data_IF_214839514596
#
_entry.id   IF_214839514596
#
_cell.length_a   1.000
_cell.length_b   1.000
_cell.length_c   1.000
_cell.angle_alpha   90.00
_cell.angle_beta   90.00
_cell.angle_gamma   90.00
#
_symmetry.space_group_name_H-M   'P 1'
#
loop_
_entity.id
_entity.type
_entity.pdbx_description
1 polymer ?
#
# COMPACT_ATOMS: atom_id res chain seq x y z
N UNK A 1 16.56 51.57 -4.09
CA UNK A 1 17.46 50.97 -5.12
C UNK A 1 16.93 49.12 -5.60
N UNK A 2 16.32 49.84 -6.88
CA UNK A 2 15.77 48.15 -7.56
C UNK A 2 16.84 47.94 -8.66
N UNK A 3 17.90 47.19 -8.57
CA UNK A 3 18.67 46.90 -9.63
C UNK A 3 17.55 45.89 -10.83
N UNK A 4 17.18 46.76 -11.99
CA UNK A 4 16.46 45.55 -12.54
C UNK A 4 17.77 45.09 -14.05
N UNK A 5 18.07 43.96 -13.98
CA UNK A 5 19.01 43.32 -14.71
C UNK A 5 18.18 42.95 -15.94
N UNK A 6 18.23 44.18 -16.96
CA UNK A 6 17.77 43.84 -18.81
C UNK A 6 18.81 42.59 -19.02
N UNK A 7 18.34 41.67 -19.13
CA UNK A 7 19.50 40.42 -19.95
C UNK A 7 19.05 40.50 -21.41
N UNK A 8 19.58 41.46 -21.98
CA UNK A 8 19.67 41.61 -23.75
C UNK A 8 20.24 40.31 -24.32
N UNK A 9 19.64 39.27 -24.57
CA UNK A 9 19.91 37.97 -25.30
C UNK A 9 19.86 37.84 -26.63
N UNK A 10 21.68 38.62 -27.20
CA UNK A 10 22.24 38.85 -28.28
C UNK A 10 22.02 37.19 -28.72
N UNK A 11 21.07 37.50 -29.81
CA UNK A 11 21.17 36.03 -30.98
C UNK A 11 22.57 35.84 -32.06
N UNK A 12 23.12 35.19 -31.30
CA UNK A 12 24.51 34.73 -32.11
C UNK A 12 23.73 33.61 -33.37
N UNK A 13 23.84 33.56 -34.34
CA UNK A 13 23.75 32.80 -35.46
C UNK A 13 24.97 31.72 -35.66
N UNK A 14 25.29 30.89 -34.55
CA UNK A 14 26.06 30.16 -34.62
C UNK A 14 25.74 28.47 -35.27
N UNK A 15 26.43 28.08 -36.49
CA UNK A 15 25.89 26.76 -37.18
C UNK A 15 26.42 26.08 -36.06
N UNK A 16 25.46 25.00 -35.10
CA UNK A 16 25.45 24.17 -34.67
C UNK A 16 26.29 22.99 -35.02
N UNK A 17 27.69 22.74 -34.59
CA UNK A 17 27.93 21.33 -35.13
C UNK A 17 27.78 20.34 -33.53
N UNK A 18 26.67 19.84 -33.84
CA UNK A 18 26.11 18.31 -32.84
C UNK A 18 26.66 17.37 -32.68
N UNK A 19 28.29 18.39 -31.65
CA UNK A 19 28.99 16.84 -31.69
C UNK A 19 28.27 15.80 -30.52
N UNK A 20 28.19 14.45 -30.44
CA UNK A 20 27.99 13.83 -29.59
C UNK A 20 28.88 13.13 -28.88
N UNK A 21 29.38 13.75 -27.69
CA UNK A 21 30.33 12.65 -26.84
C UNK A 21 29.52 11.87 -26.18
N UNK A 22 30.14 10.61 -26.66
CA UNK A 22 29.64 9.10 -25.41
C UNK A 22 30.50 8.89 -25.05
N UNK A 23 30.30 8.90 -23.32
CA UNK A 23 31.05 8.56 -22.28
C UNK A 23 30.35 7.45 -21.90
N UNK A 24 31.36 6.23 -21.90
CA UNK A 24 30.73 5.07 -21.48
C UNK A 24 30.19 4.94 -20.33
N UNK A 25 28.95 4.10 -20.08
CA UNK A 25 28.25 4.18 -19.07
C UNK A 25 27.25 5.63 -19.06
N UNK A 26 27.82 6.80 -19.47
CA UNK A 26 26.39 7.45 -19.58
C UNK A 26 25.69 7.74 -20.53
N UNK A 27 24.51 8.29 -20.75
CA UNK A 27 23.09 8.76 -21.76
C UNK A 27 23.91 9.64 -22.65
N UNK A 28 23.73 9.50 -24.04
CA UNK A 28 24.50 10.41 -25.32
C UNK A 28 24.07 12.12 -24.59
N UNK A 29 25.28 13.01 -24.85
CA UNK A 29 25.29 13.99 -24.27
C UNK A 29 25.81 14.77 -25.48
N UNK A 30 24.48 15.90 -25.94
CA UNK A 30 24.12 17.09 -26.76
C UNK A 30 24.97 18.07 -26.30
N UNK A 31 25.75 18.71 -27.03
CA UNK A 31 26.69 20.19 -26.87
C UNK A 31 26.00 20.94 -27.27
N UNK A 32 25.50 22.29 -26.54
CA UNK A 32 24.84 23.29 -27.12
C UNK A 32 25.53 24.63 -26.89
N UNK A 33 25.56 25.70 -27.78
CA UNK A 33 25.93 27.04 -27.05
C UNK A 33 24.66 27.94 -26.51
N UNK A 34 23.44 27.41 -26.29
CA UNK A 34 22.20 27.69 -25.92
C UNK A 34 22.28 27.56 -24.32
N UNK A 35 21.61 28.42 -23.22
CA UNK A 35 21.36 27.79 -22.00
C UNK A 35 19.87 27.80 -22.12
N UNK A 36 19.80 26.04 -21.83
CA UNK A 36 18.45 25.14 -21.99
C UNK A 36 18.02 25.25 -20.43
N UNK A 37 16.91 26.24 -20.33
CA UNK A 37 16.18 26.16 -18.54
C UNK A 37 14.90 25.41 -19.05
N UNK A 38 14.85 23.98 -18.58
CA UNK A 38 13.68 23.44 -18.49
C UNK A 38 13.17 23.47 -17.45
N UNK A 39 11.74 23.96 -17.55
CA UNK A 39 11.07 23.76 -16.11
C UNK A 39 9.43 23.04 -16.08
N UNK A 40 9.55 22.98 -17.56
CA UNK A 40 8.12 21.56 -17.94
C UNK A 40 8.65 20.33 -17.52
N UNK A 41 7.82 19.91 -16.91
CA UNK A 41 7.56 18.54 -16.00
C UNK A 41 6.58 17.24 -17.54
N UNK A 42 7.39 16.47 -17.63
CA UNK A 42 6.18 15.49 -19.09
C UNK A 42 4.93 14.85 -17.77
N UNK A 43 3.58 15.28 -18.23
CA UNK A 43 2.95 14.79 -17.63
C UNK A 43 2.58 13.21 -17.96
N UNK A 44 2.65 12.50 -17.00
CA UNK A 44 2.32 10.71 -17.11
C UNK A 44 1.04 10.99 -17.19
N UNK A 45 0.56 10.05 -18.00
CA UNK A 45 -1.39 9.49 -18.39
C UNK A 45 -1.81 8.84 -17.49
N UNK A 46 -2.97 8.66 -17.22
CA UNK A 46 -3.71 7.91 -15.97
C UNK A 46 -4.27 6.83 -17.04
N UNK A 47 -3.54 5.41 -17.20
CA UNK A 47 -4.54 4.07 -17.37
C UNK A 47 -5.72 4.04 -16.40
N UNK A 48 -6.67 4.12 -17.19
CA UNK A 48 -8.35 3.82 -17.09
C UNK A 48 -9.01 2.80 -18.54
N UNK A 49 -9.76 1.81 -18.13
CA UNK A 49 -10.80 1.45 -18.80
C UNK A 49 -11.86 1.57 -18.41
N UNK A 50 -12.49 1.10 -17.18
CA UNK A 50 -13.68 1.60 -16.36
C UNK A 50 -14.13 3.19 -16.08
N UNK A 51 -14.65 3.52 -16.95
CA UNK A 51 -15.07 5.16 -16.44
C UNK A 51 -15.98 5.74 -15.12
N UNK A 52 -15.86 6.30 -14.94
CA UNK A 52 -17.12 7.37 -13.61
C UNK A 52 -18.52 6.79 -13.46
N UNK A 53 -18.53 6.53 -14.72
CA UNK A 53 -20.41 6.18 -15.17
C UNK A 53 -20.37 4.63 -15.52
N UNK A 54 -19.50 4.00 -14.98
CA UNK A 54 -19.63 2.42 -14.85
C UNK A 54 -19.86 2.01 -16.29
N UNK A 55 -18.66 2.47 -17.51
CA UNK A 55 -18.92 2.15 -19.11
C UNK A 55 -17.28 1.57 -19.09
N UNK A 56 -17.46 1.15 -20.41
CA UNK A 56 -15.99 0.65 -20.62
C UNK A 56 -15.49 1.34 -21.84
N UNK A 57 -14.11 1.29 -21.27
CA UNK A 57 -13.44 2.55 -22.63
C UNK A 57 -13.59 2.00 -23.78
N UNK A 58 -13.45 2.79 -25.21
CA UNK A 58 -13.70 1.74 -26.40
C UNK A 58 -12.65 0.89 -26.64
N UNK A 59 -12.66 -0.55 -27.21
CA UNK A 59 -11.71 -1.16 -27.23
C UNK A 59 -11.50 -1.93 -26.46
N UNK A 60 -11.81 -1.67 -24.90
CA UNK A 60 -11.54 -2.27 -23.63
C UNK A 60 -12.69 -3.53 -22.84
N UNK A 61 -12.55 -4.81 -22.94
CA UNK A 61 -13.25 -5.83 -22.24
C UNK A 61 -13.16 -5.83 -20.54
N UNK A 62 -14.13 -6.01 -20.18
CA UNK A 62 -14.07 -6.35 -18.93
C UNK A 62 -13.04 -7.89 -19.03
N UNK A 63 -12.01 -7.85 -17.88
CA UNK A 63 -10.84 -8.57 -17.86
C UNK A 63 -11.24 -9.74 -16.79
N UNK A 64 -12.70 -9.99 -16.30
CA UNK A 64 -13.04 -10.85 -15.34
C UNK A 64 -13.86 -11.54 -16.07
N UNK A 65 -14.72 -12.56 -15.40
CA UNK A 65 -16.09 -13.23 -15.74
C UNK A 65 -17.16 -12.58 -15.03
N UNK A 66 -18.17 -12.63 -15.57
CA UNK A 66 -19.62 -12.04 -14.87
C UNK A 66 -19.10 -12.48 -13.04
N UNK A 67 -18.82 -13.70 -12.93
CA UNK A 67 -18.79 -14.48 -11.67
C UNK A 67 -17.74 -13.69 -10.73
N UNK A 68 -16.50 -13.64 -11.35
CA UNK A 68 -15.31 -13.39 -10.94
C UNK A 68 -15.49 -11.38 -10.76
N UNK A 69 -16.38 -10.94 -11.44
CA UNK A 69 -16.63 -8.99 -11.03
C UNK A 69 -17.27 -9.56 -10.10
N UNK A 70 -18.77 -10.37 -10.09
CA UNK A 70 -19.24 -10.29 -8.87
C UNK A 70 -18.73 -10.44 -7.54
N UNK A 71 -17.53 -11.62 -7.71
CA UNK A 71 -16.97 -11.57 -6.13
C UNK A 71 -15.76 -10.69 -5.54
N UNK A 72 -14.98 -9.93 -7.03
CA UNK A 72 -14.45 -8.69 -6.52
C UNK A 72 -15.06 -7.77 -5.94
N UNK A 73 -16.54 -7.20 -6.07
CA UNK A 73 -17.38 -6.37 -5.55
C UNK A 73 -18.03 -6.77 -4.54
N UNK A 74 -18.40 -8.21 -3.93
CA UNK A 74 -18.36 -8.62 -3.04
C UNK A 74 -17.12 -8.47 -1.75
N UNK A 75 -16.40 -8.56 -2.41
CA UNK A 75 -14.89 -8.22 -1.68
C UNK A 75 -14.85 -7.06 -1.57
N UNK A 76 -14.46 -6.15 -1.89
CA UNK A 76 -14.72 -4.69 -1.93
C UNK A 76 -15.70 -4.44 -0.83
N UNK A 77 -16.98 -4.64 -0.98
CA UNK A 77 -18.23 -4.07 -0.41
C UNK A 77 -17.68 -4.85 1.21
N UNK A 78 -17.06 -5.95 1.62
CA UNK A 78 -16.84 -6.77 2.59
C UNK A 78 -15.75 -6.05 3.37
N UNK A 79 -14.83 -5.81 2.65
CA UNK A 79 -13.75 -5.00 3.15
C UNK A 79 -13.96 -3.42 3.48
N UNK A 80 -15.03 -2.90 3.05
CA UNK A 80 -15.50 -1.39 3.41
C UNK A 80 -16.57 -1.64 4.81
N UNK A 81 -17.23 -2.88 4.71
CA UNK A 81 -18.28 -2.46 6.06
C UNK A 81 -17.19 -3.48 7.13
N UNK A 82 -15.97 -4.03 6.80
CA UNK A 82 -15.61 -4.44 8.28
C UNK A 82 -14.81 -3.31 8.38
N UNK A 83 -13.87 -2.58 7.58
CA UNK A 83 -13.03 -1.49 8.12
C UNK A 83 -14.15 -0.58 8.80
N UNK A 84 -15.39 -0.66 8.56
CA UNK A 84 -15.81 0.61 9.31
C UNK A 84 -16.27 -0.01 10.97
N UNK A 85 -16.33 -1.25 10.87
CA UNK A 85 -16.76 -1.79 11.77
C UNK A 85 -15.77 -1.62 12.88
N UNK A 86 -14.52 -2.45 12.31
CA UNK A 86 -13.18 -2.00 13.25
C UNK A 86 -12.51 -1.00 13.94
N UNK A 87 -12.95 -0.15 12.85
CA UNK A 87 -12.67 1.99 13.28
C UNK A 87 -13.85 2.01 14.18
N UNK A 88 -15.07 1.55 14.53
CA UNK A 88 -15.77 1.88 15.60
C UNK A 88 -15.67 1.07 16.82
N UNK A 89 -14.89 -0.21 16.16
CA UNK A 89 -14.35 -1.21 17.68
C UNK A 89 -13.54 -0.27 18.48
N UNK A 90 -12.24 -0.30 17.68
CA UNK A 90 -11.58 0.80 18.43
C UNK A 90 -11.95 2.14 19.01
N UNK A 91 -13.05 2.88 18.77
CA UNK A 91 -13.14 3.83 19.34
C UNK A 91 -14.07 3.40 20.55
N UNK A 92 -14.65 2.51 20.53
CA UNK A 92 -15.40 1.34 22.12
C UNK A 92 -13.49 0.77 22.87
N UNK A 93 -12.33 1.54 22.37
CA UNK A 93 -11.40 1.21 23.28
C UNK A 93 -11.16 -0.37 23.33
N UNK A 94 -11.45 -1.33 22.23
CA UNK A 94 -11.39 -2.55 22.38
C UNK A 94 -9.94 -3.18 22.15
N UNK A 95 -9.18 -2.23 20.92
CA UNK A 95 -7.74 -2.36 20.67
C UNK A 95 -7.63 -0.75 20.30
N UNK A 96 -6.10 -0.61 20.73
CA UNK A 96 -5.68 0.57 20.87
C UNK A 96 -5.51 1.59 19.98
N UNK A 97 -5.87 1.00 18.69
CA UNK A 97 -4.92 2.21 17.14
C UNK A 97 -5.82 1.29 15.70
N UNK A 98 -6.39 1.80 15.14
CA UNK A 98 -6.93 1.47 13.96
C UNK A 98 -6.85 2.41 12.26
N UNK A 99 -6.17 1.82 11.27
CA UNK A 99 -6.26 2.51 9.82
C UNK A 99 -7.43 2.02 9.00
N UNK A 100 -8.11 3.05 8.29
CA UNK A 100 -9.18 2.86 7.21
C UNK A 100 -8.31 2.60 6.06
N UNK A 101 -9.05 1.68 5.22
CA UNK A 101 -8.59 1.16 3.71
C UNK A 101 -9.68 2.29 2.91
N UNK A 102 -10.83 2.86 3.44
CA UNK A 102 -12.11 3.51 2.70
C UNK A 102 -11.67 4.38 1.72
N UNK A 103 -12.19 3.70 0.15
CA UNK A 103 -11.28 4.90 -0.76
C UNK A 103 -10.71 4.34 -1.81
N UNK A 104 -9.73 2.96 -1.25
CA UNK A 104 -8.79 2.55 -2.33
C UNK A 104 -8.65 1.14 -2.28
N UNK A 105 -10.17 0.43 -2.05
CA UNK A 105 -10.79 -0.96 -2.24
C UNK A 105 -10.80 -1.45 -3.88
N UNK A 106 -10.39 -0.64 -4.96
CA UNK A 106 -10.34 -1.65 -5.81
C UNK A 106 -8.82 -1.54 -6.60
N UNK A 107 -7.68 -0.45 -6.02
CA UNK A 107 -6.55 -0.54 -6.30
C UNK A 107 -6.12 -1.82 -5.19
N UNK A 108 -6.52 -2.10 -3.95
CA UNK A 108 -6.03 -3.09 -3.16
C UNK A 108 -6.87 -4.32 -3.77
N UNK A 109 -7.60 -4.90 -4.28
CA UNK A 109 -8.45 -5.45 -4.54
C UNK A 109 -7.99 -5.93 -5.97
N UNK A 110 -7.31 -5.32 -6.83
CA UNK A 110 -7.02 -4.95 -8.56
C UNK A 110 -5.64 -5.63 -7.95
N UNK A 111 -5.00 -5.67 -7.35
CA UNK A 111 -3.28 -6.01 -7.13
C UNK A 111 -3.30 -7.13 -6.19
N UNK A 112 -4.08 -7.03 -5.24
CA UNK A 112 -4.30 -8.47 -4.65
C UNK A 112 -4.51 -9.44 -5.56
N UNK A 113 -5.68 -9.45 -6.45
CA UNK A 113 -5.72 -10.17 -7.46
C UNK A 113 -4.84 -10.53 -8.89
N UNK A 114 -4.15 -9.81 -8.90
CA UNK A 114 -2.68 -9.97 -9.60
C UNK A 114 -1.39 -10.38 -9.13
N UNK A 115 -1.37 -10.56 -8.09
CA UNK A 115 -0.18 -11.07 -7.36
C UNK A 115 -0.27 -12.50 -7.50
N UNK A 116 0.44 -13.22 -7.22
CA UNK A 116 0.31 -14.83 -7.20
C UNK A 116 1.02 -15.21 -5.57
N UNK A 117 0.95 -16.19 -5.27
CA UNK A 117 1.02 -16.67 -3.89
C UNK A 117 2.45 -16.94 -3.01
N UNK A 118 3.50 -16.66 -4.69
CA UNK A 118 4.62 -16.79 -4.40
C UNK A 118 5.39 -15.97 -4.03
N UNK A 119 4.58 -14.58 -4.19
CA UNK A 119 5.21 -13.36 -4.74
C UNK A 119 5.48 -12.55 -3.25
N UNK A 120 6.29 -11.84 -2.49
CA UNK A 120 6.84 -10.97 -1.13
C UNK A 120 6.05 -10.01 -1.39
N UNK A 121 5.34 -9.53 -0.03
CA UNK A 121 4.87 -8.24 -0.20
C UNK A 121 5.84 -7.39 1.19
N UNK A 122 5.46 -6.16 1.05
CA UNK A 122 6.27 -5.15 2.11
C UNK A 122 5.49 -4.16 1.89
N UNK A 123 4.59 -4.04 3.08
CA UNK A 123 3.30 -2.78 3.20
C UNK A 123 3.75 -1.95 4.09
N UNK A 124 2.71 -1.05 3.66
CA UNK A 124 2.99 0.06 4.58
C UNK A 124 2.25 -0.12 5.67
N UNK A 125 0.90 -0.07 5.40
CA UNK A 125 0.08 -0.52 6.72
C UNK A 125 -2.02 -0.08 6.43
N UNK A 126 -2.21 0.78 5.31
CA UNK A 126 -3.14 0.87 4.52
C UNK A 126 -3.51 -0.57 3.13
N UNK A 127 -3.15 -1.77 3.62
CA UNK A 127 -2.97 -2.81 2.44
C UNK A 127 -4.03 -3.90 2.78
N UNK A 128 -4.89 -4.26 3.90
CA UNK A 128 -5.42 -4.84 4.26
C UNK A 128 -6.21 -5.72 2.91
N UNK A 129 -7.07 -5.05 2.21
CA UNK A 129 -7.36 -5.69 1.16
C UNK A 129 -6.45 -6.62 0.37
N UNK A 130 -5.30 -6.38 -0.32
CA UNK A 130 -4.13 -6.93 -1.10
C UNK A 130 -3.82 -8.22 0.40
N UNK A 131 -3.78 -7.74 1.40
CA UNK A 131 -3.53 -9.32 2.42
C UNK A 131 -4.44 -10.45 2.47
N UNK A 132 -5.75 -9.68 2.41
CA UNK A 132 -7.10 -11.00 2.31
C UNK A 132 -6.87 -11.28 0.91
N UNK A 133 -6.63 -10.94 -0.17
CA UNK A 133 -6.53 -11.18 -1.63
C UNK A 133 -5.28 -12.72 -1.45
N UNK A 134 -4.33 -12.78 -0.95
CA UNK A 134 -3.85 -13.65 -0.53
C UNK A 134 -3.47 -14.34 0.64
N UNK A 135 -4.72 -14.39 1.41
CA UNK A 135 -5.11 -15.64 2.05
C UNK A 135 -4.80 -14.92 3.56
N UNK A 136 -4.62 -13.90 3.80
CA UNK A 136 -4.95 -13.21 5.40
C UNK A 136 -6.51 -13.18 5.64
N UNK A 137 -6.17 -13.79 6.71
CA UNK A 137 -8.21 -13.75 6.94
C UNK A 137 -8.40 -12.95 7.69
N UNK A 138 -9.97 -13.24 8.47
CA UNK A 138 -10.59 -11.71 9.18
C UNK A 138 -10.28 -12.30 11.10
N UNK A 139 -10.01 -13.64 10.75
CA UNK A 139 -9.58 -13.95 12.20
C UNK A 139 -7.67 -13.84 12.34
N UNK A 140 -7.41 -14.24 11.56
CA UNK A 140 -5.71 -13.32 11.09
C UNK A 140 -5.68 -11.54 11.66
N UNK A 141 -6.75 -10.91 11.25
CA UNK A 141 -6.97 -9.36 11.04
C UNK A 141 -7.11 -9.16 12.75
N UNK A 142 -8.28 -10.08 13.61
CA UNK A 142 -8.44 -9.93 14.77
C UNK A 142 -7.52 -10.50 15.47
N UNK A 143 -6.91 -11.38 15.24
CA UNK A 143 -5.95 -11.90 16.12
C UNK A 143 -4.66 -11.27 16.31
N UNK A 144 -4.25 -10.09 15.53
CA UNK A 144 -3.52 -9.25 15.53
C UNK A 144 -3.92 -7.70 16.36
N UNK A 145 -5.02 -7.11 15.90
CA UNK A 145 -5.67 -6.25 16.64
C UNK A 145 -5.56 -6.47 17.86
N UNK A 146 -6.23 -7.79 18.49
CA UNK A 146 -6.48 -8.12 19.68
C UNK A 146 -5.16 -8.58 20.84
N UNK A 147 -4.52 -8.85 19.85
CA UNK A 147 -2.76 -9.36 20.50
C UNK A 147 -3.18 -10.97 20.90
N UNK A 148 -4.18 -11.96 19.99
CA UNK A 148 -4.37 -12.93 20.43
C UNK A 148 -3.33 -13.76 20.58
N UNK A 149 -3.55 -15.40 20.75
CA UNK A 149 -2.55 -16.45 19.96
C UNK A 149 -2.35 -17.13 18.67
N UNK A 150 -3.66 -16.21 17.90
CA UNK A 150 -3.49 -16.23 16.65
C UNK A 150 -2.91 -15.36 15.14
N UNK A 151 -1.81 -14.52 16.40
CA UNK A 151 -0.97 -13.05 15.62
C UNK A 151 0.24 -14.29 15.87
N UNK A 152 0.64 -14.04 14.97
CA UNK A 152 1.87 -14.54 14.16
C UNK A 152 3.12 -13.63 14.96
N UNK A 153 3.04 -11.90 15.44
CA UNK A 153 3.83 -11.35 15.76
C UNK A 153 4.00 -11.59 17.78
N UNK A 154 3.12 -12.49 17.96
CA UNK A 154 2.71 -12.42 19.27
C UNK A 154 2.42 -11.57 20.08
N UNK A 155 1.85 -10.42 19.96
CA UNK A 155 1.50 -9.07 20.40
C UNK A 155 2.56 -8.34 20.84
N UNK A 156 3.77 -8.56 20.18
CA UNK A 156 4.90 -7.26 20.08
C UNK A 156 4.53 -6.00 19.49
N UNK A 157 3.68 -6.56 18.51
CA UNK A 157 3.41 -5.40 17.98
C UNK A 157 2.22 -4.13 17.91
N UNK A 158 2.29 -3.07 17.61
CA UNK A 158 1.17 -2.43 17.98
C UNK A 158 -0.13 -2.77 16.59
N UNK A 159 -1.47 -2.44 17.01
CA UNK A 159 -2.37 -2.59 15.56
C UNK A 159 -2.05 -2.45 14.44
N UNK A 160 -2.50 -3.33 13.60
CA UNK A 160 -2.36 -2.84 11.90
C UNK A 160 -1.00 -3.59 11.16
N UNK A 161 -0.16 -3.43 12.26
CA UNK A 161 1.53 -4.46 11.92
C UNK A 161 1.53 -6.15 11.84
N UNK A 162 0.43 -5.97 10.90
CA UNK A 162 0.76 -7.33 10.32
C UNK A 162 1.62 -8.43 10.43
N UNK A 163 2.04 -9.74 10.07
CA UNK A 163 2.64 -10.15 9.90
C UNK A 163 2.27 -11.62 9.38
N UNK A 164 2.62 -12.29 8.42
CA UNK A 164 2.66 -13.74 7.92
C UNK A 164 3.06 -14.58 6.65
N UNK A 165 4.22 -15.10 7.16
CA UNK A 165 5.23 -16.16 6.27
C UNK A 165 4.80 -16.46 5.27
N UNK A 166 3.61 -17.27 5.74
CA UNK A 166 3.11 -18.62 5.20
C UNK A 166 2.60 -18.03 3.45
N UNK A 167 2.13 -16.36 3.86
CA UNK A 167 1.63 -15.76 2.46
C UNK A 167 2.36 -14.67 2.18
N UNK A 168 4.40 -15.20 2.22
CA UNK A 168 5.06 -13.82 1.51
C UNK A 168 4.69 -12.04 2.36
N UNK A 169 4.21 -12.21 3.05
CA UNK A 169 3.68 -11.19 4.35
C UNK A 169 5.16 -11.07 5.12
N UNK A 170 6.03 -9.73 5.34
CA UNK A 170 6.68 -9.81 5.69
C UNK A 170 6.16 -8.44 6.97
N UNK A 171 6.72 -8.50 7.91
CA UNK A 171 6.26 -7.55 8.96
C UNK A 171 5.95 -6.15 8.78
N UNK A 172 4.97 -5.68 9.20
CA UNK A 172 4.54 -3.96 8.66
C UNK A 172 5.79 -2.97 9.77
N UNK A 173 6.70 -2.59 9.37
CA UNK A 173 7.58 -1.51 10.56
C UNK A 173 6.97 -0.50 10.24
N UNK A 174 7.19 0.13 11.35
CA UNK A 174 6.34 1.41 12.04
C UNK A 174 7.16 2.53 11.67
N UNK A 175 8.56 2.54 11.12
CA UNK A 175 9.24 3.71 10.62
C UNK A 175 8.97 3.96 9.04
N UNK A 176 8.32 4.97 8.75
CA UNK A 176 7.66 5.22 7.19
C UNK A 176 8.96 5.12 6.42
N UNK A 177 8.53 4.32 5.40
CA UNK A 177 9.39 3.59 3.59
C UNK A 177 10.07 3.03 4.45
N UNK A 178 10.87 2.63 5.55
CA UNK A 178 11.60 0.82 5.35
C UNK A 178 11.45 0.15 4.85
N UNK A 179 9.79 -0.51 4.51
CA UNK A 179 10.07 -1.42 3.88
C UNK A 179 10.03 -1.93 2.24
N UNK A 180 10.00 0.01 1.57
CA UNK A 180 11.00 0.38 0.05
C UNK A 180 12.17 -0.16 0.08
N UNK A 181 13.01 -0.24 0.81
CA UNK A 181 14.49 -0.79 0.75
C UNK A 181 14.66 -2.21 0.93
N UNK A 182 13.69 -2.55 1.96
CA UNK A 182 13.65 -3.96 2.12
C UNK A 182 12.91 -4.69 0.93
N UNK A 183 12.05 -4.54 0.31
CA UNK A 183 11.37 -4.99 -0.85
C UNK A 183 12.55 -4.98 -1.70
N UNK A 184 13.15 -3.97 -2.31
CA UNK A 184 14.47 -4.15 -3.26
C UNK A 184 15.27 -5.02 -2.68
N UNK A 185 15.57 -4.81 -1.65
CA UNK A 185 16.57 -5.80 -1.29
C UNK A 185 16.22 -7.29 -1.75
N UNK A 186 14.94 -8.05 -1.29
CA UNK A 186 14.24 -9.33 -1.45
C UNK A 186 14.35 -9.31 -2.95
N UNK A 187 13.65 -8.27 -4.11
CA UNK A 187 13.49 -8.51 -5.40
C UNK A 187 14.96 -8.85 -5.84
N UNK A 188 16.31 -8.40 -5.65
CA UNK A 188 17.66 -8.50 -6.11
C UNK A 188 17.85 -9.51 -5.56
N UNK A 189 17.33 -10.23 -4.47
CA UNK A 189 17.93 -11.47 -3.99
C UNK A 189 17.09 -12.58 -5.15
N UNK A 190 16.07 -12.40 -5.27
CA UNK A 190 14.98 -13.12 -6.35
C UNK A 190 15.46 -13.58 -7.37
N UNK A 191 16.21 -12.12 -8.12
CA UNK A 191 17.04 -11.98 -9.56
C UNK A 191 17.77 -12.78 -9.42
N UNK A 192 18.93 -12.92 -8.34
CA UNK A 192 19.95 -13.41 -8.13
C UNK A 192 19.41 -14.95 -8.21
N UNK A 193 18.78 -15.54 -6.93
CA UNK A 193 18.62 -16.92 -7.52
C UNK A 193 17.71 -16.96 -8.36
N UNK A 194 17.60 -16.65 -9.70
CA UNK A 194 16.66 -16.47 -10.94
C UNK A 194 15.36 -17.38 -10.78
N UNK A 195 14.91 -16.66 -9.42
CA UNK A 195 13.24 -16.93 -8.90
C UNK A 195 11.88 -16.22 -9.79
N UNK A 196 10.87 -17.12 -9.91
CA UNK A 196 9.93 -16.55 -10.84
C UNK A 196 8.52 -15.95 -10.17
N UNK A 197 9.40 -14.92 -8.76
CA UNK A 197 8.34 -14.00 -7.96
C UNK A 197 9.01 -13.05 -7.94
N UNK A 198 8.14 -12.03 -7.98
CA UNK A 198 8.48 -10.55 -7.35
C UNK A 198 8.54 -9.63 -5.71
N UNK A 199 8.90 -9.09 -5.53
CA UNK A 199 8.64 -8.44 -4.33
C UNK A 199 8.41 -7.09 -4.81
N UNK A 200 6.80 -7.35 -4.10
CA UNK A 200 6.25 -5.98 -3.69
C UNK A 200 6.19 -4.90 -2.75
N UNK A 201 6.68 -3.69 -3.18
CA UNK A 201 7.09 -2.91 -1.69
C UNK A 201 6.10 -1.73 -2.17
N UNK A 202 5.34 -1.20 -1.00
CA UNK A 202 3.93 -0.26 -1.13
C UNK A 202 4.03 0.95 -0.18
N UNK A 203 3.91 2.01 -0.48
CA UNK A 203 4.22 2.94 0.19
C UNK A 203 3.59 4.39 -0.26
N UNK A 204 3.04 5.30 0.49
CA UNK A 204 1.81 6.23 0.03
C UNK A 204 2.95 7.37 -0.59
N UNK A 205 2.15 8.58 -1.00
CA UNK A 205 2.48 9.71 -2.04
C UNK A 205 3.54 10.49 -1.21
N UNK A 206 2.89 10.60 0.49
CA UNK A 206 3.62 11.41 1.60
C UNK A 206 5.32 10.48 2.00
N UNK A 207 5.21 9.07 2.09
CA UNK A 207 5.84 8.18 2.51
C UNK A 207 6.97 8.50 1.33
N UNK A 208 7.39 8.57 -0.20
CA UNK A 208 7.85 9.20 -1.04
C UNK A 208 8.73 10.38 -1.25
N UNK A 209 8.34 11.42 0.16
CA UNK A 209 9.54 12.29 0.61
C UNK A 209 10.38 12.19 1.58
N UNK A 210 10.45 10.55 1.82
CA UNK A 210 11.52 10.22 2.95
C UNK A 210 12.84 9.81 2.41
N UNK A 211 13.82 9.31 2.58
CA UNK A 211 15.00 9.29 2.25
C UNK A 211 15.39 7.89 1.74
N UNK A 212 14.55 7.17 2.25
CA UNK A 212 14.49 5.90 1.92
C UNK A 212 14.05 5.28 0.86
N UNK A 213 13.16 5.84 0.46
CA UNK A 213 12.43 5.65 -1.14
C UNK A 213 13.42 6.29 -2.19
N UNK A 214 14.14 7.63 -1.99
CA UNK A 214 15.18 7.92 -2.65
C UNK A 214 15.86 6.85 -3.06
N UNK A 215 16.71 6.54 -2.03
CA UNK A 215 17.86 5.79 -2.13
C UNK A 215 17.31 4.37 -2.71
N UNK A 216 15.91 3.40 -2.18
CA UNK A 216 15.53 2.54 -3.01
C UNK A 216 15.14 2.30 -4.57
N UNK A 217 14.76 3.48 -4.69
CA UNK A 217 14.25 3.64 -6.30
C UNK A 217 15.77 3.79 -7.09
N UNK A 218 16.82 4.09 -6.80
CA UNK A 218 18.09 4.43 -7.19
C UNK A 218 18.68 2.92 -7.29
N UNK A 219 18.59 2.15 -5.96
CA UNK A 219 19.64 1.18 -5.72
C UNK A 219 18.68 -0.21 -6.92
N UNK A 220 17.02 0.00 -7.02
CA UNK A 220 16.37 -0.93 -7.69
C UNK A 220 16.80 -0.73 -9.05
N UNK A 221 16.87 0.56 -9.80
CA UNK A 221 17.43 0.87 -10.63
C UNK A 221 18.43 0.70 -11.30
N UNK A 222 19.38 0.77 -10.81
CA UNK A 222 20.89 0.51 -10.77
C UNK A 222 21.27 -0.89 -10.70
N UNK A 223 20.74 -1.53 -9.17
CA UNK A 223 20.92 -3.14 -8.90
C UNK A 223 20.29 -3.95 -10.11
N UNK A 224 19.09 -3.34 -10.60
CA UNK A 224 17.99 -4.21 -10.63
C UNK A 224 17.81 -5.16 -10.27
N UNK A 225 16.48 -5.32 -10.48
CA UNK A 225 15.80 -6.46 -9.19
C UNK A 225 14.17 -7.01 -9.35
N UNK A 226 13.87 -8.03 -9.33
CA UNK A 226 12.35 -8.55 -9.28
C UNK A 226 11.18 -7.23 -8.34
N UNK A 227 11.66 -6.01 -8.29
CA UNK A 227 10.84 -5.88 -7.44
C UNK A 227 9.79 -4.83 -8.32
N UNK A 228 8.60 -4.33 -7.80
CA UNK A 228 7.40 -3.65 -7.74
C UNK A 228 7.43 -2.75 -6.88
N UNK A 229 7.12 -1.70 -7.01
CA UNK A 229 7.37 -0.85 -6.42
C UNK A 229 5.81 0.12 -6.44
N UNK A 230 5.07 0.30 -5.77
CA UNK A 230 3.69 0.97 -5.81
C UNK A 230 3.36 1.93 -5.11
N UNK A 231 3.26 2.99 -5.23
CA UNK A 231 2.85 4.29 -4.23
C UNK A 231 1.63 4.07 -4.56
N UNK A 232 0.41 4.13 -3.14
CA UNK A 232 -0.80 4.75 -3.42
C UNK A 232 -1.24 6.26 -3.29
N UNK A 233 -1.25 7.07 -4.29
CA UNK A 233 -1.81 8.29 -3.93
C UNK A 233 -3.14 9.16 -3.58
N UNK A 234 -3.52 8.87 -2.73
CA UNK A 234 -4.61 8.95 -2.06
C UNK A 234 -4.81 10.61 -1.71
N UNK A 235 -4.15 11.55 -1.89
CA UNK A 235 -4.16 12.84 -2.28
C UNK A 235 -3.63 13.60 -0.67
N UNK A 236 -3.70 12.73 0.54
CA UNK A 236 -2.98 13.37 1.80
C UNK A 236 -1.88 12.78 2.69
N UNK A 237 -1.25 12.89 2.31
CA UNK A 237 -0.13 13.12 4.10
C UNK A 237 -0.42 13.15 4.97
N UNK A 238 -1.25 12.24 6.24
CA UNK A 238 -2.07 12.85 6.87
C UNK A 238 -2.73 13.68 7.00
N UNK A 239 -2.55 15.24 7.37
CA UNK A 239 -3.21 16.49 6.54
C UNK A 239 -2.57 17.24 5.83
N UNK A 240 -1.43 16.80 5.46
CA UNK A 240 -0.88 17.96 3.94
C UNK A 240 -1.55 17.52 2.77
N UNK A 241 -2.02 18.11 2.29
CA UNK A 241 -2.64 17.26 0.98
C UNK A 241 -1.58 17.78 -0.49
N UNK A 242 -1.51 16.94 -1.31
CA UNK A 242 -0.50 16.21 -2.38
C UNK A 242 0.36 18.05 -2.63
N UNK A 243 -1.17 18.86 -3.17
CA UNK A 243 -0.14 20.35 -4.04
C UNK A 243 0.29 20.82 -3.03
N UNK A 244 0.71 20.55 -1.13
CA UNK A 244 1.70 21.38 -0.59
C UNK A 244 2.88 20.30 -0.35
N UNK A 245 3.04 19.07 -0.54
CA UNK A 245 3.44 17.73 -0.39
C UNK A 245 4.85 17.74 -1.15
N UNK A 246 4.27 17.74 -2.75
CA UNK A 246 4.93 18.27 -3.95
C UNK A 246 5.20 19.01 -5.11
N UNK A 247 6.20 19.49 -5.65
CA UNK A 247 5.63 20.43 -6.94
C UNK A 247 5.88 19.72 -8.25
N UNK A 248 6.16 18.43 -8.49
CA UNK A 248 6.29 18.25 -9.76
C UNK A 248 4.86 17.29 -9.39
N UNK A 249 5.22 16.26 -11.35
CA UNK A 249 3.10 16.05 -11.47
C UNK A 249 3.18 14.16 -10.76
N UNK A 250 3.14 14.35 -9.55
CA UNK A 250 3.01 13.06 -8.66
C UNK A 250 4.51 12.36 -8.52
N UNK A 251 3.83 10.72 -8.24
CA UNK A 251 5.56 10.44 -7.70
C UNK A 251 5.77 9.34 -8.79
N UNK A 252 4.74 9.15 -10.18
CA UNK A 252 5.71 8.40 -11.30
C UNK A 252 6.24 8.72 -11.98
N UNK A 253 6.64 10.17 -12.09
CA UNK A 253 7.68 11.13 -13.09
C UNK A 253 9.53 10.72 -12.46
N UNK A 254 9.04 10.39 -10.79
CA UNK A 254 10.24 10.14 -10.07
C UNK A 254 10.89 8.63 -10.90
N UNK A 255 9.90 7.91 -10.97
CA UNK A 255 10.73 6.24 -11.57
C UNK A 255 11.11 7.12 -12.92
N UNK A 256 11.21 7.37 -13.75
CA UNK A 256 11.71 8.07 -14.80
C UNK A 256 12.91 8.72 -14.37
N UNK A 257 12.89 9.27 -13.26
CA UNK A 257 14.18 10.63 -13.39
C UNK A 257 15.12 9.33 -12.44
N UNK A 258 15.01 7.84 -12.24
CA UNK A 258 15.70 6.49 -11.65
C UNK A 258 15.87 6.01 -13.25
N UNK A 259 15.38 5.89 -13.83
CA UNK A 259 15.87 4.93 -15.17
C UNK A 259 14.73 3.95 -15.10
N UNK A 260 13.62 3.98 -14.35
CA UNK A 260 12.66 2.76 -14.11
C UNK A 260 11.26 3.02 -15.09
N UNK A 261 10.69 1.68 -15.40
CA UNK A 261 9.70 1.72 -15.94
C UNK A 261 8.38 2.08 -15.02
N UNK A 262 7.70 2.93 -15.74
CA UNK A 262 6.69 3.70 -15.11
C UNK A 262 4.93 3.41 -15.00
N UNK A 263 4.39 3.48 -14.80
CA UNK A 263 3.15 3.09 -14.97
C UNK A 263 1.92 4.21 -14.16
N UNK A 264 1.08 5.03 -14.07
CA UNK A 264 0.18 5.81 -13.46
C UNK A 264 -1.26 4.79 -13.73
N UNK A 265 -1.91 4.73 -12.87
CA UNK A 265 -3.06 4.11 -13.05
C UNK A 265 -3.93 4.67 -11.94
N UNK A 266 -5.36 5.07 -12.74
CA UNK A 266 -6.82 5.34 -11.63
C UNK A 266 -6.62 4.26 -10.74
N UNK A 267 -6.37 4.89 -9.67
CA UNK A 267 -6.59 3.63 -8.56
C UNK A 267 -8.18 3.60 -8.18
N UNK A 268 -9.14 3.73 -8.83
CA UNK A 268 -10.22 3.80 -8.74
C UNK A 268 -11.35 2.91 -9.82
N UNK A 269 -10.15 2.38 -10.69
CA UNK A 269 -10.75 1.40 -11.46
C UNK A 269 -10.19 0.13 -10.97
N UNK A 270 -11.07 -0.48 -10.82
CA UNK A 270 -10.62 -2.24 -10.54
C UNK A 270 -9.80 -3.16 -11.32
N UNK A 271 -10.66 -2.69 -12.43
CA UNK A 271 -9.86 -3.39 -13.90
C UNK A 271 -8.43 -2.92 -14.51
N UNK A 272 -8.65 -1.41 -14.38
CA UNK A 272 -7.08 -0.79 -14.49
C UNK A 272 -6.33 -1.54 -13.85
N UNK A 273 -6.57 -1.52 -12.35
CA UNK A 273 -5.50 -1.71 -11.48
C UNK A 273 -5.42 -3.14 -11.33
N UNK A 274 -6.27 -3.91 -11.83
CA UNK A 274 -5.63 -5.46 -12.26
C UNK A 274 -4.58 -5.58 -13.32
N UNK A 275 -4.98 -5.12 -14.29
CA UNK A 275 -4.53 -5.09 -15.86
C UNK A 275 -3.37 -4.85 -15.43
N UNK A 276 -3.15 -3.52 -15.45
CA UNK A 276 -1.53 -2.87 -14.93
C UNK A 276 -0.93 -3.17 -13.70
N UNK A 277 -1.30 -3.89 -12.72
CA UNK A 277 -0.19 -4.91 -12.26
C UNK A 277 0.12 -6.23 -12.42
N UNK A 278 -1.11 -6.98 -13.49
CA UNK A 278 -0.58 -7.81 -13.94
C UNK A 278 0.30 -7.68 -14.90
N UNK A 279 0.48 -6.77 -15.62
CA UNK A 279 1.56 -6.19 -17.35
C UNK A 279 2.76 -6.05 -16.14
N UNK A 280 2.52 -5.02 -14.84
CA UNK A 280 3.73 -5.03 -14.54
C UNK A 280 4.76 -6.11 -13.76
N UNK A 281 4.06 -6.91 -13.08
CA UNK A 281 4.49 -8.39 -13.23
C UNK A 281 4.85 -9.20 -14.05
N UNK A 282 4.23 -9.38 -15.24
CA UNK A 282 4.84 -9.83 -16.43
C UNK A 282 6.34 -9.31 -17.03
N UNK A 283 5.99 -8.17 -17.00
CA UNK A 283 7.45 -7.29 -17.22
C UNK A 283 8.59 -7.50 -16.73
N UNK A 284 8.65 -7.63 -15.57
CA UNK A 284 9.22 -7.61 -14.33
C UNK A 284 10.45 -8.88 -14.32
N UNK A 285 9.50 -9.94 -14.72
CA UNK A 285 9.70 -11.43 -14.83
C UNK A 285 10.44 -11.86 -15.95
N UNK A 286 9.82 -10.70 -16.68
CA UNK A 286 10.77 -11.19 -18.52
C UNK A 286 11.78 -10.20 -18.40
N UNK A 287 11.95 -8.87 -18.00
CA UNK A 287 12.98 -7.93 -18.28
C UNK A 287 14.21 -7.99 -16.92
N UNK A 288 13.43 -8.71 -15.56
CA UNK A 288 14.32 -8.51 -14.56
C UNK A 288 14.73 -7.03 -14.38
N UNK A 289 14.05 -5.90 -14.10
CA UNK A 289 14.16 -4.60 -14.29
C UNK A 289 12.63 -4.18 -13.32
N UNK A 290 13.11 -3.06 -12.19
CA UNK A 290 11.74 -2.93 -11.17
C UNK A 290 11.05 -2.46 -12.08
N UNK A 291 9.85 -2.06 -11.60
CA UNK A 291 8.54 -1.37 -12.57
C UNK A 291 8.44 -0.34 -11.20
N UNK A 292 7.77 1.09 -11.09
CA UNK A 292 7.38 1.98 -10.39
C UNK A 292 5.97 2.52 -10.73
N UNK A 293 4.72 1.47 -10.05
CA UNK A 293 3.62 2.12 -9.95
C UNK A 293 2.69 3.44 -9.20
N UNK A 294 2.25 4.05 -9.80
CA UNK A 294 1.26 5.21 -8.64
C UNK A 294 -0.31 5.28 -9.46
N UNK A 295 -0.48 4.52 -8.06
CA UNK A 295 -2.00 4.57 -7.99
C UNK A 295 -3.12 6.00 -7.67
N UNK A 296 -3.88 6.67 -8.76
CA UNK A 296 -4.58 7.57 -7.98
C UNK A 296 -5.39 7.49 -7.70
N UNK A 297 -6.06 7.59 -6.34
CA UNK A 297 -7.21 7.35 -5.33
C UNK A 297 -7.63 8.61 -4.69
N UNK A 298 -8.39 8.15 -3.41
CA UNK A 298 -8.58 9.30 -2.42
C UNK A 298 -8.91 8.38 -1.34
N UNK A 299 -8.46 9.34 -0.13
CA UNK A 299 -8.62 8.74 1.39
C UNK A 299 -10.22 9.51 1.38
N UNK A 300 -10.79 8.71 1.75
CA UNK A 300 -12.07 8.35 2.27
C UNK A 300 -12.39 9.13 3.35
N UNK A 301 -11.79 7.76 4.40
CA UNK A 301 -11.66 7.62 5.93
C UNK A 301 -10.92 8.61 6.34
N UNK A 302 -11.00 8.78 8.00
CA UNK A 302 -10.01 9.62 8.60
C UNK A 302 -8.48 8.85 8.44
N UNK A 303 -6.80 9.44 8.26
CA UNK A 303 -5.73 8.94 8.34
C UNK A 303 -6.11 7.47 9.28
N UNK A 304 -6.04 8.19 10.54
CA UNK A 304 -6.18 6.69 11.54
C UNK A 304 -7.43 7.28 12.92
N UNK A 305 -7.62 6.55 13.68
CA UNK A 305 -8.11 6.55 14.77
C UNK A 305 -7.92 7.42 15.63
N UNK A 306 -6.64 8.31 15.27
CA UNK A 306 -6.21 9.63 16.30
C UNK A 306 -6.34 10.90 15.38
N UNK A 307 -6.43 10.76 14.40
CA UNK A 307 -6.76 11.78 13.32
C UNK A 307 -8.26 12.10 13.46
N UNK A 308 -8.58 13.27 13.32
CA UNK A 308 -9.96 14.31 12.48
C UNK A 308 -9.47 15.27 10.93
N UNK A 309 -10.10 14.77 10.34
CA UNK A 309 -9.76 15.28 8.62
C UNK A 309 -10.61 16.41 8.54
N UNK A 310 -11.51 16.62 9.76
CA UNK A 310 -12.69 17.85 9.48
C UNK A 310 -11.78 19.37 9.92
N UNK A 311 -10.69 18.88 10.51
CA UNK A 311 -9.39 20.42 10.61
C UNK A 311 -8.73 20.37 9.43
N UNK A 312 -8.39 20.02 8.37
CA UNK A 312 -7.94 20.63 7.34
C UNK A 312 -8.22 20.02 6.06
N UNK A 313 -9.29 19.29 6.06
CA UNK A 313 -10.20 18.87 4.58
C UNK A 313 -11.29 20.60 4.06
N UNK A 314 -11.25 20.70 3.06
CA UNK A 314 -12.15 21.64 2.45
C UNK A 314 -13.47 21.43 2.84
N UNK A 315 -14.36 22.33 3.63
CA UNK A 315 -15.80 21.89 3.50
C UNK A 315 -16.69 21.43 2.43
N UNK A 316 -16.98 20.22 1.84
CA UNK A 316 -17.87 20.01 0.60
C UNK A 316 -16.93 19.07 -0.65
N UNK A 317 -15.63 18.84 0.13
CA UNK A 317 -14.27 17.82 -0.12
C UNK A 317 -14.97 16.31 -0.27
N UNK A 318 -15.54 16.01 0.38
CA UNK A 318 -16.01 14.07 0.91
C UNK A 318 -17.20 14.43 0.16
N UNK A 319 -17.89 15.44 0.02
CA UNK A 319 -18.99 15.37 -0.57
C UNK A 319 -19.29 15.05 -1.88
N UNK A 320 -18.18 15.91 -2.35
CA UNK A 320 -17.78 16.24 -3.76
C UNK A 320 -17.45 14.53 -4.23
N UNK A 321 -16.91 14.20 -3.41
CA UNK A 321 -15.93 12.57 -4.17
C UNK A 321 -17.35 11.21 -4.07
N UNK A 322 -17.85 11.21 -2.92
CA UNK A 322 -18.88 10.59 -2.89
C UNK A 322 -20.33 10.79 -3.76
N UNK A 323 -20.14 12.51 -4.34
CA UNK A 323 -21.56 12.25 -5.55
C UNK A 323 -20.78 12.08 -6.56
N UNK A 324 -20.06 12.30 -6.75
CA UNK A 324 -19.16 11.93 -8.39
C UNK A 324 -19.07 10.42 -9.12
N UNK A 325 -19.38 9.36 -8.21
CA UNK A 325 -19.90 8.20 -8.34
C UNK A 325 -18.19 7.52 -8.66
N UNK A 326 -17.23 8.21 -8.93
CA UNK A 326 -16.02 7.76 -8.93
C UNK A 326 -15.58 6.77 -8.16
N UNK A 327 -15.72 6.64 -6.85
CA UNK A 327 -15.49 5.68 -6.07
C UNK A 327 -15.46 4.43 -6.06
N UNK A 328 -14.74 3.54 -5.52
CA UNK A 328 -14.30 1.96 -6.23
C UNK A 328 -15.23 1.65 -6.69
N UNK A 329 -16.17 1.03 -5.39
CA UNK A 329 -17.20 0.39 -4.94
C UNK A 329 -18.90 0.96 -5.42
N UNK A 330 -18.74 2.36 -5.92
CA UNK A 330 -19.78 2.46 -6.99
C UNK A 330 -19.84 3.01 -8.27
N UNK A 331 -18.51 2.62 -8.80
CA UNK A 331 -18.01 2.61 -9.82
C UNK A 331 -18.76 1.18 -10.53
N UNK A 332 -17.93 0.17 -9.97
CA UNK A 332 -18.23 -0.97 -9.87
C UNK A 332 -19.63 -1.94 -10.12
N UNK A 333 -20.65 -0.98 -8.94
CA UNK A 333 -21.78 -1.20 -8.64
C UNK A 333 -22.42 -0.69 -10.53
N UNK A 334 -22.24 0.68 -10.61
CA UNK A 334 -22.93 1.15 -11.98
C UNK A 334 -22.49 0.22 -13.23
N UNK A 335 -21.35 -0.21 -13.15
CA UNK A 335 -21.35 -1.34 -14.22
C UNK A 335 -22.00 -2.75 -14.02
N UNK A 336 -21.76 -3.00 -13.27
CA UNK A 336 -22.66 -4.45 -13.13
C UNK A 336 -24.39 -3.96 -13.52
N UNK A 337 -24.85 -2.68 -12.58
CA UNK A 337 -26.55 -2.79 -13.06
C UNK A 337 -26.72 -2.57 -14.17
N UNK A 338 -25.83 -1.42 -15.24
CA UNK A 338 -25.89 -1.48 -16.57
C UNK A 338 -25.87 -3.20 -17.44
N UNK A 339 -25.11 -4.02 -16.81
CA UNK A 339 -25.25 -5.14 -17.14
C UNK A 339 -26.18 -6.31 -16.27
N UNK A 340 -26.94 -5.86 -15.60
CA UNK A 340 -28.27 -6.43 -15.09
C UNK A 340 -27.63 -7.44 -14.10
N UNK A 341 -26.93 -7.38 -13.86
CA UNK A 341 -26.00 -8.70 -13.04
C UNK A 341 -25.81 -8.33 -11.40
N UNK A 342 -26.32 -7.54 -10.93
CA UNK A 342 -26.96 -7.47 -9.46
C UNK A 342 -27.66 -5.96 -9.08
N UNK A 343 -28.62 -6.35 -8.03
CA UNK A 343 -29.91 -5.53 -7.38
C UNK A 343 -29.37 -5.12 -6.57
N UNK A 344 -30.23 -4.39 -5.72
CA UNK A 344 -30.58 -3.39 -4.91
C UNK A 344 -30.34 -4.49 -3.04
N UNK A 345 -31.30 -5.50 -3.42
CA UNK A 345 -31.66 -6.26 -2.65
C UNK A 345 -30.55 -6.95 -2.05
N UNK A 346 -29.54 -7.56 -3.28
CA UNK A 346 -28.41 -8.02 -3.36
C UNK A 346 -27.02 -7.59 -1.87
N UNK A 347 -27.55 -6.30 -2.49
CA UNK A 347 -26.37 -5.41 -2.05
C UNK A 347 -26.78 -5.13 -0.43
N UNK A 348 -27.91 -4.83 -0.11
CA UNK A 348 -28.61 -4.74 1.22
C UNK A 348 -28.31 -6.37 2.03
N UNK A 349 -28.24 -6.96 0.95
CA UNK A 349 -27.86 -8.69 1.74
C UNK A 349 -26.71 -8.98 2.45
N UNK A 350 -25.55 -8.11 1.08
CA UNK A 350 -24.52 -8.56 1.22
C UNK A 350 -24.08 -7.85 2.53
N UNK A 351 -24.30 -6.56 2.86
CA UNK A 351 -24.15 -5.56 3.98
C UNK A 351 -24.22 -6.10 5.25
N UNK A 352 -25.27 -6.97 5.00
CA UNK A 352 -25.87 -7.36 6.09
C UNK A 352 -25.20 -8.30 6.61
N UNK A 353 -24.61 -9.78 5.60
CA UNK A 353 -24.38 -10.61 5.81
C UNK A 353 -22.62 -10.68 6.80
N UNK A 354 -22.17 -8.84 5.89
CA UNK A 354 -20.74 -8.97 6.58
C UNK A 354 -20.63 -8.34 7.53
N UNK A 355 -21.67 -7.69 8.21
CA UNK A 355 -21.98 -7.76 9.33
C UNK A 355 -21.92 -8.64 10.00
N UNK A 356 -22.81 -9.43 10.21
CA UNK A 356 -23.08 -10.85 10.74
C UNK A 356 -21.93 -11.42 11.21
N UNK A 357 -21.00 -11.46 9.98
CA UNK A 357 -19.95 -12.51 10.07
C UNK A 357 -18.91 -11.44 10.67
N UNK A 358 -18.61 -10.41 10.78
CA UNK A 358 -17.44 -9.62 11.57
C UNK A 358 -18.15 -9.64 13.49
N UNK A 359 -19.32 -9.35 13.68
CA UNK A 359 -19.92 -9.82 14.47
C UNK A 359 -19.63 -10.95 15.19
N UNK A 360 -19.51 -12.26 14.29
CA UNK A 360 -19.71 -13.22 14.76
C UNK A 360 -18.20 -13.55 15.11
N UNK A 361 -17.09 -13.07 14.51
CA UNK A 361 -15.28 -13.68 14.26
C UNK A 361 -14.68 -12.49 15.52
N UNK A 362 -15.61 -11.83 15.52
CA UNK A 362 -15.37 -10.52 16.89
C UNK A 362 -15.23 -11.37 18.07
N UNK A 363 -16.30 -11.86 18.37
CA UNK A 363 -16.62 -12.82 19.49
C UNK A 363 -16.46 -13.94 19.77
N UNK A 364 -15.67 -14.57 18.52
CA UNK A 364 -14.64 -15.88 18.37
C UNK A 364 -13.39 -15.21 19.30
N UNK A 365 -12.92 -14.26 18.36
CA UNK A 365 -11.42 -13.03 18.82
C UNK A 365 -11.27 -13.11 19.88
N UNK A 366 -12.45 -12.16 20.57
CA UNK A 366 -12.19 -12.13 22.29
C UNK A 366 -12.20 -13.06 23.40
N UNK A 367 -12.56 -14.49 23.45
CA UNK A 367 -12.37 -15.71 24.04
C UNK A 367 -11.24 -16.36 23.84
N UNK A 368 -10.30 -15.96 22.61
CA UNK A 368 -8.98 -16.50 22.53
C UNK A 368 -7.99 -15.53 23.00
N UNK A 369 -7.12 -16.22 24.04
CA UNK A 369 -5.96 -15.68 25.21
C UNK A 369 -4.91 -15.18 24.39
N UNK A 370 -4.09 -14.41 24.64
CA UNK A 370 -3.05 -13.90 24.29
C UNK A 370 -1.94 -15.53 24.99
N UNK A 371 -0.99 -15.29 23.92
CA UNK A 371 0.37 -15.97 24.42
C UNK A 371 0.60 -16.25 25.67
N UNK A 372 1.47 -17.43 26.24
CA UNK A 372 2.03 -17.62 26.97
C UNK A 372 3.08 -16.32 27.67
N UNK A 373 3.11 -15.55 28.65
CA UNK A 373 4.23 -14.02 28.66
C UNK A 373 5.25 -14.53 28.55
N UNK A 374 6.41 -15.53 29.36
CA UNK A 374 7.64 -16.16 28.61
C UNK A 374 7.67 -16.44 27.46
N UNK A 375 6.89 -16.84 26.89
CA UNK A 375 6.91 -17.73 25.45
C UNK A 375 6.84 -16.44 24.32
N UNK A 376 5.81 -15.11 24.54
CA UNK A 376 5.54 -14.11 24.02
C UNK A 376 6.91 -13.09 23.87
N UNK A 377 7.88 -12.71 25.29
CA UNK A 377 8.59 -12.37 25.29
C UNK A 377 10.04 -12.86 24.70
N UNK A 378 10.27 -14.03 25.16
CA UNK A 378 11.52 -14.72 24.84
C UNK A 378 11.42 -16.03 24.26
N UNK A 379 10.84 -16.36 23.78
CA UNK A 379 10.53 -16.91 22.32
C UNK A 379 11.25 -16.98 20.42
N UNK A 380 11.81 -16.98 19.96
CA UNK A 380 12.32 -16.83 18.59
C UNK A 380 12.69 -15.49 18.69
N UNK A 381 13.53 -15.01 19.46
CA UNK A 381 14.45 -14.09 19.41
C UNK A 381 15.68 -13.96 18.65
N UNK A 382 16.66 -15.40 19.01
CA UNK A 382 17.73 -15.77 18.11
C UNK A 382 17.06 -17.36 18.09
N UNK A 383 17.94 -17.70 16.82
CA UNK A 383 17.64 -19.34 16.61
C UNK A 383 18.62 -20.58 17.37
N UNK A 384 19.08 -19.63 19.02
CA UNK A 384 19.96 -20.67 19.43
C UNK A 384 19.91 -19.63 21.00
N UNK A 385 19.56 -20.43 21.98
CA UNK A 385 19.92 -19.92 23.46
C UNK A 385 20.97 -18.77 23.43
N UNK A 386 20.87 -17.64 23.83
CA UNK A 386 21.82 -16.91 24.57
C UNK A 386 22.09 -16.69 25.47
N UNK A 387 22.74 -16.80 26.64
CA UNK A 387 22.96 -16.66 27.90
C UNK A 387 22.27 -15.11 28.58
N UNK A 388 22.57 -14.21 27.70
CA UNK A 388 22.18 -12.84 28.34
C UNK A 388 20.59 -12.40 28.76
N UNK A 389 19.85 -13.25 27.67
CA UNK A 389 18.58 -13.58 27.38
C UNK A 389 18.04 -14.59 28.00
N UNK A 390 18.75 -15.76 28.73
CA UNK A 390 18.17 -16.53 29.65
C UNK A 390 18.59 -15.97 30.92
N UNK A 391 19.28 -15.01 31.08
CA UNK A 391 19.76 -14.36 32.42
C UNK A 391 17.93 -13.33 32.52
N UNK A 392 17.88 -12.80 31.52
CA UNK A 392 16.77 -11.62 31.67
C UNK A 392 16.08 -12.75 31.34
N UNK A 393 15.27 -13.83 31.14
CA UNK A 393 14.11 -14.77 31.94
C UNK A 393 13.86 -15.03 33.05
N UNK A 394 15.14 -15.49 33.65
CA UNK A 394 15.16 -15.29 35.00
C UNK A 394 14.69 -14.63 36.31
N UNK A 395 15.36 -13.51 35.63
CA UNK A 395 15.23 -11.76 36.18
C UNK A 395 13.52 -11.99 36.20
N UNK A 396 13.40 -11.55 35.27
CA UNK A 396 11.82 -11.49 35.17
C UNK A 396 10.96 -12.62 35.80
N UNK A 397 11.24 -14.08 36.06
CA UNK A 397 10.52 -14.81 36.61
C UNK A 397 10.51 -14.15 37.91
N UNK A 398 11.95 -13.82 38.45
CA UNK A 398 11.51 -13.57 40.27
C UNK A 398 10.92 -11.85 39.99
N UNK A 399 11.01 -11.10 39.37
CA UNK A 399 10.25 -10.26 39.24
C UNK A 399 8.51 -10.33 39.07
N UNK A 400 8.52 -11.28 38.59
CA UNK A 400 6.98 -12.16 38.48
C UNK A 400 6.51 -11.98 39.82
N UNK A 401 6.98 -13.27 40.21
CA UNK A 401 6.50 -13.96 41.30
C UNK A 401 6.60 -12.97 42.53
N UNK A 402 7.86 -11.79 42.51
CA UNK A 402 7.65 -10.94 43.53
C UNK A 402 6.46 -9.94 43.38
N UNK A 403 5.72 -9.83 42.54
CA UNK A 403 4.65 -8.60 42.20
C UNK A 403 3.56 -9.34 41.49
N UNK A 404 3.18 -10.43 41.84
CA UNK A 404 2.16 -11.17 40.91
C UNK A 404 0.62 -10.05 40.93
N UNK A 405 0.15 -10.08 41.79
CA UNK A 405 -0.62 -9.40 42.35
C UNK A 405 -0.59 -8.38 41.23
N UNK A 406 -0.02 -7.48 41.00
CA UNK A 406 0.37 -6.50 39.95
C UNK A 406 -0.17 -6.94 38.32
N UNK A 407 -0.05 -8.09 38.05
CA UNK A 407 -0.01 -8.34 36.98
C UNK A 407 -1.15 -9.27 36.46
N UNK A 408 -2.11 -8.40 35.86
CA UNK A 408 -3.54 -9.21 35.09
C UNK A 408 -3.44 -10.66 34.30
N UNK A 409 -3.27 -11.83 34.30
CA UNK A 409 -2.72 -12.71 33.73
C UNK A 409 -4.50 -13.28 32.93
N UNK A 410 -5.39 -12.87 33.35
CA UNK A 410 -6.87 -13.44 33.00
C UNK A 410 -7.07 -13.21 31.16
N UNK A 411 -6.00 -12.39 30.35
CA UNK A 411 -5.81 -12.66 28.94
C UNK A 411 -5.17 -13.53 28.36
N UNK A 412 -4.23 -13.73 29.43
CA UNK A 412 -3.14 -15.07 29.14
C UNK A 412 -2.72 -16.18 29.16
N UNK A 413 -2.69 -17.18 28.14
CA UNK A 413 -2.90 -19.03 28.38
C UNK A 413 -1.74 -19.45 29.58
N UNK A 414 -1.15 -18.20 30.34
CA UNK A 414 -0.07 -18.43 31.33
C UNK A 414 0.78 -17.77 31.30
N UNK A 415 1.69 -18.11 32.46
CA UNK A 415 3.32 -17.23 32.42
C UNK A 415 4.30 -17.71 31.30
#
# INVERSE_FOLDING_TARGET
MTLSLSLTARRYAGTSSKTQVYHEGLIHTEFTTELNINKETPVIPIFRILTPEGHLEQGWENPFSKEETIDMYKFMVRLSVWDNMLYNVQRQGRFSFYIQNQGEEATQAGIGKALMPEDHIFLQYRELGVLMMKGFTLEDTLGQLLSTKHDEGKGRQMPISYSKQKIGLHTICTPLTTQVPHSMGAGYAFRLGNEKRISVGFFGEGAASEGDFHAAANFAATLKGNTLLVCRNNGYAISTPVKDQYAGDGIAIRGISYGMRTIRVDGNDLFASYLATKAARDIILETQEPVLMEFMTYRVGQHSTSDDSSAYRQPGELEAWNASGILPIARVRKYMDQQGWWSEQEDEALRKDARTVMLAKMKEAEKVKRWPILEGLFADVWSHPVDTLEEQKEAFKKHFAAHKDKYNLSKYEGL
#
